data_IF_377191892275
#
_entry.id   IF_377191892275
#
_cell.length_a   1.000
_cell.length_b   1.000
_cell.length_c   1.000
_cell.angle_alpha   90.00
_cell.angle_beta   90.00
_cell.angle_gamma   90.00
#
_symmetry.space_group_name_H-M   'P 1'
#
loop_
_entity.id
_entity.type
_entity.pdbx_description
1 polymer ?
#
# COMPACT_ATOMS: atom_id res chain seq x y z
N UNK A 1 30.31 33.00 -11.25
CA UNK A 1 31.32 32.89 -12.74
C UNK A 1 31.07 31.41 -13.20
N UNK A 2 30.77 31.26 -14.23
CA UNK A 2 30.83 30.52 -15.81
C UNK A 2 29.04 30.44 -16.36
N UNK A 3 29.64 31.50 -17.29
CA UNK A 3 28.89 31.85 -18.44
C UNK A 3 29.16 32.63 -19.54
N UNK A 4 30.20 31.96 -20.35
CA UNK A 4 31.14 32.36 -21.38
C UNK A 4 31.01 31.69 -21.98
N UNK A 5 30.67 30.29 -22.79
CA UNK A 5 31.33 29.52 -23.73
C UNK A 5 29.94 29.13 -24.59
N UNK A 6 28.80 30.13 -24.82
CA UNK A 6 27.45 29.90 -25.69
C UNK A 6 27.86 30.35 -26.90
N UNK A 7 28.55 31.63 -26.96
CA UNK A 7 28.59 32.54 -28.18
C UNK A 7 29.57 32.08 -29.36
N UNK A 8 29.80 31.25 -29.51
CA UNK A 8 30.55 30.52 -31.36
C UNK A 8 30.58 29.65 -31.76
N UNK A 9 29.12 28.79 -31.41
CA UNK A 9 28.41 27.39 -32.28
C UNK A 9 27.66 27.71 -33.67
N UNK A 10 28.51 27.01 -34.49
CA UNK A 10 27.59 27.03 -36.05
C UNK A 10 26.01 27.24 -35.60
N UNK A 11 25.52 27.93 -36.50
CA UNK A 11 23.79 27.94 -36.86
C UNK A 11 22.74 26.19 -36.50
N UNK A 12 24.30 25.19 -37.60
CA UNK A 12 24.03 23.64 -37.79
C UNK A 12 23.87 22.86 -36.32
N UNK A 13 24.55 23.24 -35.11
CA UNK A 13 24.81 23.04 -33.77
C UNK A 13 23.71 23.05 -32.90
N UNK A 14 23.39 23.88 -32.91
CA UNK A 14 22.64 25.10 -32.32
C UNK A 14 21.05 23.82 -32.20
N UNK A 15 20.83 23.60 -33.31
CA UNK A 15 19.81 22.86 -34.11
C UNK A 15 19.90 21.63 -32.97
N UNK A 16 21.12 20.68 -33.31
CA UNK A 16 20.89 19.65 -32.92
C UNK A 16 21.23 19.87 -31.28
N UNK A 17 21.47 21.10 -30.54
CA UNK A 17 21.33 20.88 -29.09
C UNK A 17 20.05 21.13 -28.44
N UNK A 18 19.29 21.64 -29.29
CA UNK A 18 17.76 21.94 -29.73
C UNK A 18 17.25 20.66 -29.40
N UNK A 19 17.62 20.00 -30.07
CA UNK A 19 16.61 18.27 -30.57
C UNK A 19 17.15 17.52 -29.29
N UNK A 20 17.75 17.76 -28.91
CA UNK A 20 18.47 16.72 -27.72
C UNK A 20 17.51 17.21 -25.86
N UNK A 21 17.36 18.44 -26.03
CA UNK A 21 17.11 18.93 -24.68
C UNK A 21 15.06 18.52 -24.96
N UNK A 22 15.03 18.43 -25.77
CA UNK A 22 13.53 17.95 -25.52
C UNK A 22 12.38 16.83 -24.65
N UNK A 23 13.13 16.74 -23.90
CA UNK A 23 12.15 15.82 -22.72
C UNK A 23 11.00 16.92 -22.15
N UNK A 24 10.50 17.07 -22.60
CA UNK A 24 9.39 17.44 -21.94
C UNK A 24 9.10 17.32 -20.45
N UNK A 25 9.77 17.33 -19.01
CA UNK A 25 9.20 17.01 -17.88
C UNK A 25 8.12 17.22 -17.78
N UNK A 26 7.10 15.96 -17.39
CA UNK A 26 5.61 16.54 -17.41
C UNK A 26 5.29 17.08 -16.52
N UNK A 27 4.95 17.78 -16.18
CA UNK A 27 4.83 18.85 -14.55
C UNK A 27 3.71 18.38 -14.14
N UNK A 28 4.38 18.26 -12.69
CA UNK A 28 3.73 17.50 -11.62
C UNK A 28 2.05 17.99 -11.22
N UNK A 29 1.51 19.08 -11.53
CA UNK A 29 0.49 19.48 -11.46
C UNK A 29 -0.47 18.36 -12.55
N UNK A 30 -0.15 17.89 -13.73
CA UNK A 30 -0.99 17.63 -14.72
C UNK A 30 -1.46 16.11 -14.32
N UNK A 31 -1.09 15.09 -13.49
CA UNK A 31 -1.32 13.88 -13.04
C UNK A 31 -2.71 13.84 -13.06
N UNK A 32 -3.61 13.48 -13.85
CA UNK A 32 -4.95 12.55 -13.94
C UNK A 32 -4.87 11.72 -12.81
N UNK A 33 -6.15 11.25 -12.11
CA UNK A 33 -5.76 9.98 -11.38
C UNK A 33 -6.00 8.80 -11.91
N UNK A 34 -5.87 9.15 -13.49
CA UNK A 34 -6.39 7.75 -14.37
C UNK A 34 -5.16 7.26 -14.98
N UNK A 35 -3.83 8.40 -14.95
CA UNK A 35 -2.56 8.18 -15.50
C UNK A 35 -2.07 7.41 -14.67
N UNK A 36 -1.97 6.97 -12.65
CA UNK A 36 -1.83 6.64 -12.21
C UNK A 36 -2.38 5.09 -11.92
N UNK A 37 -3.61 4.74 -12.40
CA UNK A 37 -4.11 3.47 -12.72
C UNK A 37 -2.87 2.51 -13.84
N UNK A 38 -3.10 3.55 -14.81
CA UNK A 38 -2.64 3.06 -16.20
C UNK A 38 -1.31 3.01 -16.31
N UNK A 39 -0.27 3.29 -15.20
CA UNK A 39 1.42 3.27 -14.82
C UNK A 39 1.27 2.11 -14.44
N UNK A 40 2.24 0.98 -15.17
CA UNK A 40 2.88 -0.59 -15.13
C UNK A 40 3.70 -0.55 -14.05
N UNK A 41 4.33 0.27 -13.88
CA UNK A 41 5.29 0.72 -12.46
C UNK A 41 4.93 0.87 -11.34
N UNK A 42 3.72 1.75 -11.19
CA UNK A 42 2.61 2.03 -10.01
C UNK A 42 2.35 0.50 -9.97
N UNK A 43 1.39 -0.46 -10.72
CA UNK A 43 0.97 -1.46 -10.94
C UNK A 43 1.37 -2.58 -9.82
N UNK A 44 2.99 -2.50 -10.48
CA UNK A 44 3.88 -3.60 -10.22
C UNK A 44 4.50 -3.05 -8.49
N UNK A 45 4.15 -1.88 -8.09
CA UNK A 45 4.56 -1.80 -6.73
C UNK A 45 3.61 -1.80 -5.97
N UNK A 46 1.97 -1.68 -6.68
CA UNK A 46 0.83 -2.26 -5.60
C UNK A 46 0.91 -3.64 -5.53
N UNK A 47 1.03 -4.11 -6.48
CA UNK A 47 1.33 -5.94 -6.64
C UNK A 47 1.96 -6.19 -5.42
N UNK A 48 3.18 -5.83 -5.39
CA UNK A 48 4.51 -6.15 -4.97
C UNK A 48 4.12 -5.71 -2.91
N UNK A 49 3.31 -4.26 -2.83
CA UNK A 49 2.71 -3.83 -1.45
C UNK A 49 1.55 -5.19 -0.95
N UNK A 50 0.86 -5.67 -1.96
CA UNK A 50 0.14 -6.84 -1.93
C UNK A 50 0.48 -8.17 -1.06
N UNK A 51 1.32 -8.40 -2.04
CA UNK A 51 2.10 -9.64 -1.57
C UNK A 51 2.93 -9.28 -0.40
N UNK A 52 3.52 -8.58 -0.09
CA UNK A 52 4.57 -8.48 1.32
C UNK A 52 2.58 -8.10 2.66
N UNK A 53 1.73 -7.77 2.18
CA UNK A 53 0.68 -7.63 3.18
C UNK A 53 0.45 -9.02 3.40
N UNK A 54 0.37 -9.90 2.35
CA UNK A 54 -0.23 -11.29 2.25
C UNK A 54 0.59 -12.13 3.38
N UNK A 55 2.26 -11.62 2.84
CA UNK A 55 3.72 -11.97 3.79
C UNK A 55 3.16 -11.94 5.13
N UNK A 56 2.71 -10.76 5.68
CA UNK A 56 2.82 -10.06 6.60
C UNK A 56 1.90 -11.13 7.77
N UNK A 57 0.48 -11.13 7.08
CA UNK A 57 -0.59 -11.50 7.84
C UNK A 57 -0.19 -12.87 7.65
N UNK A 58 0.71 -14.04 6.96
CA UNK A 58 1.01 -14.94 7.19
C UNK A 58 1.94 -15.29 8.55
N UNK A 59 2.96 -14.14 8.57
CA UNK A 59 4.25 -14.27 9.78
C UNK A 59 3.08 -14.09 11.09
N UNK A 60 2.06 -12.91 11.35
CA UNK A 60 0.94 -13.01 12.14
C UNK A 60 0.76 -14.19 12.60
N UNK A 61 0.23 -15.11 11.54
CA UNK A 61 -0.72 -15.88 12.40
C UNK A 61 0.35 -17.07 12.67
N UNK A 62 1.64 -17.11 11.80
CA UNK A 62 2.51 -18.34 12.41
C UNK A 62 3.19 -18.01 13.65
N UNK A 63 3.70 -16.37 14.10
CA UNK A 63 4.18 -16.13 15.36
C UNK A 63 3.23 -16.21 16.53
N UNK A 64 1.79 -15.98 16.36
CA UNK A 64 0.76 -15.90 17.25
C UNK A 64 1.01 -17.81 17.57
N UNK A 65 0.94 -18.28 16.40
CA UNK A 65 0.37 -20.01 16.99
C UNK A 65 2.00 -20.46 17.76
N UNK A 66 3.25 -20.24 17.18
CA UNK A 66 4.39 -20.81 17.90
C UNK A 66 4.36 -19.82 19.31
N UNK A 67 4.12 -18.52 19.72
CA UNK A 67 3.63 -18.02 21.05
C UNK A 67 2.83 -19.02 21.92
N UNK A 68 1.61 -19.11 21.20
CA UNK A 68 0.78 -19.62 21.85
C UNK A 68 1.02 -21.25 22.38
N UNK A 69 1.81 -22.14 21.54
CA UNK A 69 2.24 -23.13 21.52
C UNK A 69 3.53 -23.26 22.43
N UNK A 70 4.42 -22.85 22.00
CA UNK A 70 5.82 -23.04 22.93
C UNK A 70 5.95 -21.68 23.64
N UNK A 71 5.78 -20.66 24.27
CA UNK A 71 5.60 -19.76 25.16
C UNK A 71 4.43 -19.88 26.02
N UNK A 72 3.59 -20.90 25.94
CA UNK A 72 2.26 -20.91 26.33
C UNK A 72 1.50 -19.62 27.24
N UNK A 73 2.01 -18.35 26.27
CA UNK A 73 1.44 -17.31 26.41
C UNK A 73 -0.05 -17.24 26.15
N UNK A 74 -0.41 -16.20 27.24
CA UNK A 74 -2.11 -15.34 26.97
C UNK A 74 -2.59 -14.92 25.92
N UNK A 75 -3.18 -15.33 25.43
CA UNK A 75 -3.83 -14.78 24.15
C UNK A 75 -3.73 -13.51 23.04
N UNK A 76 -3.75 -12.66 24.50
CA UNK A 76 -3.64 -11.29 24.36
C UNK A 76 -2.36 -10.83 23.81
N UNK A 77 -1.30 -11.36 24.98
CA UNK A 77 0.46 -11.44 24.99
C UNK A 77 1.07 -11.93 23.50
N UNK A 78 0.46 -12.50 22.82
CA UNK A 78 0.54 -13.55 21.94
C UNK A 78 0.23 -12.84 20.62
N UNK A 79 -1.24 -11.74 20.70
CA UNK A 79 -1.23 -10.96 19.23
C UNK A 79 -0.37 -9.98 19.52
N UNK A 80 0.23 -9.32 20.86
CA UNK A 80 0.63 -8.02 20.82
C UNK A 80 2.27 -8.24 19.61
N UNK A 81 2.58 -9.66 20.12
CA UNK A 81 3.83 -9.46 19.95
C UNK A 81 3.66 -10.05 18.34
N UNK A 82 2.76 -10.81 18.22
CA UNK A 82 2.72 -11.45 16.74
C UNK A 82 2.47 -10.57 15.70
N UNK A 83 1.83 -9.40 15.92
CA UNK A 83 1.48 -8.07 15.49
C UNK A 83 2.47 -7.24 15.26
N UNK A 84 3.41 -6.71 16.49
CA UNK A 84 4.72 -5.89 16.35
C UNK A 84 5.26 -6.51 15.39
N UNK A 85 5.88 -8.08 15.25
CA UNK A 85 6.65 -8.80 14.34
C UNK A 85 5.95 -9.22 12.90
N UNK A 86 4.47 -8.91 12.76
CA UNK A 86 4.43 -8.74 11.45
C UNK A 86 4.14 -7.42 10.94
N UNK A 87 4.45 -6.64 11.53
CA UNK A 87 4.24 -4.90 11.07
C UNK A 87 5.83 -4.82 10.85
N UNK A 88 6.41 -5.39 11.07
CA UNK A 88 8.31 -5.11 10.86
C UNK A 88 8.42 -5.86 10.21
N UNK A 89 8.11 -6.96 9.73
CA UNK A 89 8.36 -8.27 8.59
C UNK A 89 7.56 -7.29 7.82
N UNK A 90 6.24 -6.35 7.63
CA UNK A 90 5.83 -5.85 6.36
C UNK A 90 6.72 -4.62 6.07
N UNK A 91 7.19 -4.17 6.74
CA UNK A 91 8.01 -2.96 6.40
C UNK A 91 9.24 -3.15 5.90
N UNK A 92 10.37 -4.50 6.86
CA UNK A 92 11.45 -4.65 5.73
C UNK A 92 11.50 -5.46 4.19
N UNK A 93 10.19 -5.94 4.25
CA UNK A 93 9.60 -6.80 2.91
C UNK A 93 9.52 -4.97 2.08
N UNK A 94 8.53 -3.89 1.94
CA UNK A 94 7.96 -3.09 1.83
C UNK A 94 9.81 -2.30 0.74
N UNK A 95 10.54 -1.71 2.68
CA UNK A 95 12.05 -1.29 2.41
C UNK A 95 12.79 -2.08 1.26
N UNK A 96 13.11 -3.03 1.42
CA UNK A 96 14.17 -4.06 0.69
C UNK A 96 13.76 -4.38 -0.30
N UNK A 97 12.58 -4.57 -1.17
CA UNK A 97 11.46 -5.11 -2.13
C UNK A 97 11.07 -4.06 -2.60
N UNK A 98 9.80 -3.87 -2.29
CA UNK A 98 8.88 -2.78 -2.74
C UNK A 98 9.26 -1.06 -3.04
N UNK A 99 10.35 -1.11 -2.48
CA UNK A 99 11.01 0.43 -2.56
C UNK A 99 12.64 0.84 -1.87
N UNK A 100 13.56 -0.19 -2.69
CA UNK A 100 14.66 0.06 -2.51
C UNK A 100 15.44 1.03 -2.76
N UNK A 101 14.72 1.99 -3.46
CA UNK A 101 15.57 3.45 -4.07
C UNK A 101 15.14 4.49 -3.02
N UNK A 102 14.17 4.16 -1.79
CA UNK A 102 13.95 5.09 -0.76
C UNK A 102 15.19 4.98 -0.20
N UNK A 103 16.20 5.96 -0.15
CA UNK A 103 17.44 6.37 0.84
C UNK A 103 17.65 7.25 1.69
N UNK A 104 17.03 8.09 1.33
CA UNK A 104 16.92 10.12 1.97
C UNK A 104 16.59 9.88 3.11
N UNK A 105 15.42 9.49 3.58
CA UNK A 105 14.99 9.35 4.50
C UNK A 105 14.96 8.38 6.02
N UNK A 106 15.59 8.74 7.12
CA UNK A 106 16.42 7.44 8.20
C UNK A 106 14.97 6.17 8.47
N UNK A 107 15.35 5.13 8.11
CA UNK A 107 14.96 4.17 8.74
C UNK A 107 13.29 3.84 9.78
N UNK A 108 13.56 4.62 10.95
CA UNK A 108 12.66 4.90 11.88
C UNK A 108 11.84 5.75 11.55
N UNK A 109 12.23 6.66 11.06
CA UNK A 109 10.69 7.49 10.87
C UNK A 109 9.98 6.89 9.42
N UNK A 110 10.15 6.43 8.62
CA UNK A 110 9.78 5.43 7.45
C UNK A 110 8.51 4.53 8.54
N UNK A 111 9.30 3.76 9.45
CA UNK A 111 8.53 2.19 10.54
C UNK A 111 7.20 3.42 10.89
N UNK A 112 7.55 4.69 11.53
CA UNK A 112 7.23 5.01 12.62
C UNK A 112 5.55 5.72 11.28
N UNK A 113 5.72 6.19 10.05
CA UNK A 113 4.97 6.64 9.13
C UNK A 113 4.08 5.77 8.79
N UNK A 114 4.63 4.53 8.38
CA UNK A 114 3.77 3.42 8.34
C UNK A 114 2.89 2.44 9.12
N UNK A 115 3.47 2.34 9.99
CA UNK A 115 2.42 2.18 11.66
C UNK A 115 1.41 3.30 11.59
N UNK A 116 1.81 4.24 11.58
CA UNK A 116 0.55 5.71 11.70
C UNK A 116 -0.15 5.29 10.40
N UNK A 117 0.10 5.19 9.28
CA UNK A 117 -0.65 5.02 7.61
C UNK A 117 -1.32 3.63 8.10
N UNK A 118 -1.21 2.62 8.81
CA UNK A 118 -1.58 1.25 8.66
C UNK A 118 -2.86 1.34 9.83
N UNK A 119 -2.35 1.87 11.34
CA UNK A 119 -3.04 1.89 11.89
C UNK A 119 -4.59 3.06 11.97
N UNK A 120 -4.33 4.39 11.01
CA UNK A 120 -5.81 4.67 10.37
C UNK A 120 -6.08 3.66 9.17
N UNK A 121 -5.84 3.08 8.51
CA UNK A 121 -5.90 1.71 7.99
C UNK A 121 -7.12 0.76 8.43
N UNK A 122 -6.73 0.86 9.60
CA UNK A 122 -7.27 -0.15 11.05
C UNK A 122 -8.42 0.50 11.13
N UNK A 123 -8.64 2.00 11.69
CA UNK A 123 -9.81 2.43 11.46
C UNK A 123 -10.57 3.01 10.83
N UNK A 124 -10.21 2.67 9.16
CA UNK A 124 -10.60 2.62 8.41
C UNK A 124 -11.92 1.19 7.80
N UNK A 125 -11.25 0.63 8.69
CA UNK A 125 -11.79 -0.91 8.17
C UNK A 125 -12.89 -0.82 9.12
N UNK A 126 -12.88 -0.57 10.57
CA UNK A 126 -13.25 -0.78 11.69
C UNK A 126 -14.78 0.24 10.96
N UNK A 127 -14.36 1.14 10.77
CA UNK A 127 -15.49 2.01 10.54
C UNK A 127 -16.57 1.68 8.96
N UNK A 128 -15.94 1.27 8.05
CA UNK A 128 -16.61 0.63 7.80
C UNK A 128 -17.33 -0.98 7.75
N UNK A 129 -16.93 -1.43 9.09
CA UNK A 129 -18.13 -2.59 9.37
C UNK A 129 -19.16 -1.88 10.18
N UNK A 130 -18.93 -0.88 10.81
CA UNK A 130 -19.82 0.07 11.05
C UNK A 130 -20.90 0.60 10.29
N UNK A 131 -20.66 0.81 9.35
CA UNK A 131 -21.54 1.52 8.58
C UNK A 131 -22.04 0.71 7.01
N UNK A 132 -21.42 -0.50 6.62
CA UNK A 132 -21.45 -1.51 5.37
C UNK A 132 -21.99 -2.41 5.44
N UNK A 133 -21.51 -3.05 6.66
CA UNK A 133 -22.06 -4.27 7.53
C UNK A 133 -23.34 -4.69 6.93
N UNK A 134 -24.71 -3.94 7.90
CA UNK A 134 -25.78 -4.03 8.33
C UNK A 134 -26.42 -3.79 6.66
N UNK A 135 -26.14 -2.93 5.93
CA UNK A 135 -26.98 -2.68 4.45
C UNK A 135 -26.18 -4.32 3.65
N UNK A 136 -25.17 -4.52 3.96
CA UNK A 136 -24.57 -5.90 2.83
C UNK A 136 -25.28 -7.21 3.36
N UNK A 137 -25.94 -7.13 4.54
CA UNK A 137 -26.37 -8.46 5.46
C UNK A 137 -27.94 -8.26 4.75
N UNK A 138 -28.57 -7.03 5.00
CA UNK A 138 -29.76 -7.22 4.19
C UNK A 138 -29.48 -7.67 2.86
N UNK A 139 -28.85 -7.29 1.92
CA UNK A 139 -28.71 -7.67 0.66
C UNK A 139 -28.12 -8.97 0.09
N UNK A 140 -27.52 -9.48 1.42
CA UNK A 140 -27.13 -10.87 1.05
C UNK A 140 -28.55 -11.80 1.54
N UNK A 141 -29.27 -11.26 2.47
CA UNK A 141 -30.23 -12.16 2.54
C UNK A 141 -31.60 -12.45 1.84
N UNK A 142 -31.39 -11.30 0.84
CA UNK A 142 -32.13 -10.64 -0.29
C UNK A 142 -32.20 -11.45 -1.92
N UNK A 143 -30.89 -11.75 -1.53
CA UNK A 143 -30.21 -12.22 -2.90
C UNK A 143 -29.81 -13.31 -2.60
N UNK A 144 -29.52 -14.09 -1.78
CA UNK A 144 -29.17 -15.74 -1.31
C UNK A 144 -30.07 -16.80 -1.55
N UNK A 145 -30.40 -17.77 -2.42
CA UNK A 145 -31.79 -18.37 -2.20
C UNK A 145 -31.63 -19.15 -0.94
N UNK A 146 -32.68 -19.72 -0.11
CA UNK A 146 -32.78 -20.92 1.16
C UNK A 146 -32.18 -21.84 1.11
N UNK A 147 -31.75 -22.35 -0.29
CA UNK A 147 -31.37 -23.49 -1.05
C UNK A 147 -29.29 -23.33 -1.23
N UNK A 148 -29.16 -22.74 -1.07
CA UNK A 148 -27.90 -22.17 -1.29
C UNK A 148 -26.93 -22.81 -0.18
N UNK A 149 -26.09 -23.19 -0.60
CA UNK A 149 -25.44 -24.86 0.36
C UNK A 149 -24.52 -23.62 1.40
N UNK A 150 -24.17 -22.14 1.16
CA UNK A 150 -23.63 -21.29 2.12
C UNK A 150 -24.45 -20.06 3.10
N UNK A 151 -25.02 -20.44 4.23
CA UNK A 151 -25.72 -19.51 5.24
C UNK A 151 -25.52 -17.45 4.44
N UNK A 152 -26.87 -17.08 3.71
CA UNK A 152 -26.50 -15.71 3.41
C UNK A 152 -26.03 -14.46 4.45
N UNK A 153 -26.05 -15.18 5.61
CA UNK A 153 -25.42 -14.35 7.11
C UNK A 153 -24.21 -14.38 6.40
N UNK A 154 -23.47 -15.65 6.47
CA UNK A 154 -21.82 -15.90 5.98
C UNK A 154 -21.49 -14.91 4.78
N UNK A 155 -21.98 -14.92 3.77
CA UNK A 155 -21.96 -14.55 2.02
C UNK A 155 -22.00 -13.19 2.90
N UNK A 156 -23.06 -12.65 3.48
CA UNK A 156 -22.53 -10.91 3.50
C UNK A 156 -21.34 -9.74 4.42
N UNK A 157 -21.03 -11.27 5.63
CA UNK A 157 -19.74 -10.57 6.29
C UNK A 157 -18.37 -11.10 5.78
N UNK A 158 -18.57 -11.56 4.91
CA UNK A 158 -17.33 -12.37 3.88
C UNK A 158 -17.46 -10.86 2.75
N UNK A 159 -18.43 -11.04 2.37
CA UNK A 159 -18.25 -9.78 1.47
C UNK A 159 -17.93 -8.11 1.68
N UNK A 160 -18.45 -8.16 3.17
CA UNK A 160 -18.06 -6.82 4.23
C UNK A 160 -16.50 -6.76 4.19
N UNK A 161 -16.14 -8.18 4.88
CA UNK A 161 -14.78 -8.47 5.29
C UNK A 161 -13.64 -7.82 3.77
N UNK A 162 -13.97 -8.34 2.63
CA UNK A 162 -13.48 -8.24 1.18
C UNK A 162 -13.48 -6.71 1.09
N UNK A 163 -14.21 -6.24 0.78
CA UNK A 163 -14.60 -4.85 0.64
C UNK A 163 -13.45 -3.64 1.95
N UNK A 164 -13.91 -4.11 2.59
CA UNK A 164 -12.84 -3.82 3.80
C UNK A 164 -11.88 -3.46 3.72
N UNK A 165 -10.93 -4.86 3.22
CA UNK A 165 -9.44 -5.20 3.03
C UNK A 165 -9.28 -4.84 1.52
N UNK A 166 -10.08 -4.85 0.72
CA UNK A 166 -9.55 -3.87 -0.71
C UNK A 166 -9.69 -2.04 -0.46
N UNK A 167 -10.66 -1.41 0.14
CA UNK A 167 -10.01 -0.19 0.81
C UNK A 167 -9.31 0.02 1.28
N UNK A 168 -8.50 -0.32 2.48
CA UNK A 168 -7.93 -0.51 3.47
C UNK A 168 -6.30 -0.60 2.51
N UNK A 169 -6.75 -1.62 1.54
CA UNK A 169 -5.02 -1.59 1.07
C UNK A 169 -5.43 -0.79 -0.10
N UNK A 170 -6.12 -0.33 -0.14
CA UNK A 170 -5.82 1.09 -1.31
C UNK A 170 -5.21 2.10 -0.77
N UNK A 171 -5.85 2.72 0.50
CA UNK A 171 -5.53 3.59 1.27
C UNK A 171 -3.86 3.49 2.00
N UNK A 172 -4.18 2.29 2.87
CA UNK A 172 -2.26 2.28 3.18
C UNK A 172 -1.10 2.08 2.18
N UNK A 173 -1.60 1.43 0.35
CA UNK A 173 -0.76 1.88 -0.58
C UNK A 173 -0.81 3.62 -0.91
N UNK A 174 -1.62 3.98 -0.96
CA UNK A 174 -1.69 5.22 -1.35
C UNK A 174 -0.93 6.60 -0.09
N UNK A 175 -1.26 6.81 0.97
CA UNK A 175 -0.70 6.82 2.03
C UNK A 175 0.90 6.48 2.35
N UNK A 176 0.96 4.91 2.07
CA UNK A 176 2.62 5.12 2.01
C UNK A 176 3.42 4.95 0.72
N UNK A 177 2.29 5.43 -0.46
CA UNK A 177 3.65 6.09 -1.34
C UNK A 177 3.96 7.57 -1.66
N UNK A 178 2.63 8.37 -1.03
CA UNK A 178 2.77 10.09 -1.19
C UNK A 178 3.17 10.32 0.11
N UNK A 179 3.08 9.73 1.43
CA UNK A 179 3.65 9.76 2.87
C UNK A 179 4.87 9.43 2.85
N UNK A 180 5.07 8.07 3.14
CA UNK A 180 6.77 7.08 3.52
C UNK A 180 7.34 7.17 2.19
N UNK A 181 7.39 7.19 1.05
CA UNK A 181 7.56 6.76 0.04
C UNK A 181 7.69 7.89 -1.24
N UNK A 182 7.18 8.93 -1.06
CA UNK A 182 7.55 10.16 -1.43
C UNK A 182 8.58 10.82 -2.05
N UNK A 183 9.84 10.04 -1.77
CA UNK A 183 11.49 10.60 -2.29
C UNK A 183 11.67 9.61 -3.33
N UNK A 184 10.73 8.86 -3.92
CA UNK A 184 10.96 7.56 -4.44
C UNK A 184 10.55 8.45 -5.88
N UNK A 185 11.65 8.11 -7.20
CA UNK A 185 10.98 8.55 -8.68
C UNK A 185 10.30 7.74 -9.06
#
# INVERSE_FOLDING_TARGET
MRLKIIGNLPPTLIRSVTIYTGIKRKDRSQWSMIDFVRNPVERNRFLKFCTVGVIGAVVDFGVMNLCMRFLAMNSRAASTVSFIVAVLSNFLWNHFWAYPDSREKPLAQKLVQFVLVSLVGLGIRYLLFLTIETPILRLSAAVVPSGFPIRAETVGHNLTLVIAIVIVLIWNFLANRFWTYNDVK
#
